data_IF_863064908790
#
_entry.id   IF_863064908790
#
_cell.length_a   1.000
_cell.length_b   1.000
_cell.length_c   1.000
_cell.angle_alpha   90.00
_cell.angle_beta   90.00
_cell.angle_gamma   90.00
#
_symmetry.space_group_name_H-M   'P 1'
#
loop_
_entity.id
_entity.type
_entity.pdbx_description
1 polymer ?
#
# COMPACT_ATOMS: atom_id res chain seq x y z
N UNK A 1 -22.96 13.56 13.79
CA UNK A 1 -22.50 12.52 12.38
C UNK A 1 -21.57 12.66 11.73
N UNK A 2 -21.27 14.17 11.14
CA UNK A 2 -20.37 14.48 10.44
C UNK A 2 -18.72 14.40 10.79
N UNK A 3 -18.58 14.95 12.26
CA UNK A 3 -17.68 14.72 12.83
C UNK A 3 -16.71 13.66 12.78
N UNK A 4 -17.92 12.30 13.02
CA UNK A 4 -16.93 11.14 13.13
C UNK A 4 -16.19 10.15 12.05
N UNK A 5 -17.44 10.97 10.65
CA UNK A 5 -16.95 10.55 9.27
C UNK A 5 -15.61 11.24 8.76
N UNK A 6 -15.42 12.45 9.27
CA UNK A 6 -13.81 13.11 8.89
C UNK A 6 -13.15 12.59 9.82
N UNK A 7 -13.10 11.26 10.75
CA UNK A 7 -11.98 10.67 11.40
C UNK A 7 -11.90 8.75 11.28
N UNK A 8 -12.52 8.99 9.54
CA UNK A 8 -12.24 7.09 9.33
C UNK A 8 -11.70 7.54 7.75
N UNK A 9 -11.33 6.80 7.20
CA UNK A 9 -10.54 6.77 5.75
C UNK A 9 -9.23 7.74 5.75
N UNK A 10 -8.92 8.09 4.50
CA UNK A 10 -7.62 9.01 4.10
C UNK A 10 -8.23 10.17 5.05
N UNK A 11 -6.96 10.80 5.47
CA UNK A 11 -7.30 12.35 6.16
C UNK A 11 -7.35 13.69 4.37
N UNK A 12 -8.49 14.65 4.63
CA UNK A 12 -8.65 14.97 3.30
C UNK A 12 -7.39 16.01 2.94
N UNK A 13 -6.65 16.49 3.79
CA UNK A 13 -5.13 16.95 3.35
C UNK A 13 -4.09 16.45 3.22
N UNK A 14 -3.96 14.52 3.08
CA UNK A 14 -2.92 13.75 2.97
C UNK A 14 -2.18 14.83 1.62
N UNK A 15 -2.85 15.55 0.68
CA UNK A 15 -2.22 16.28 -0.75
C UNK A 15 -1.24 17.30 0.19
N UNK A 16 -0.99 17.59 0.96
CA UNK A 16 -0.73 18.59 1.85
C UNK A 16 1.13 17.31 2.16
N UNK A 17 1.02 16.70 2.00
CA UNK A 17 1.96 15.54 2.79
C UNK A 17 2.70 15.02 1.70
N UNK A 18 2.63 15.13 0.23
CA UNK A 18 3.35 14.40 0.03
C UNK A 18 4.42 14.06 -0.26
N UNK A 19 5.26 12.98 -0.51
CA UNK A 19 6.40 13.52 -0.76
C UNK A 19 6.85 14.03 -2.42
N UNK A 20 8.21 13.93 -2.76
CA UNK A 20 8.30 14.58 -3.91
C UNK A 20 8.06 13.31 -4.89
N UNK A 21 7.86 13.54 -6.33
CA UNK A 21 7.22 13.03 -7.33
C UNK A 21 8.15 12.45 -7.73
N UNK A 22 8.39 10.87 -8.08
CA UNK A 22 9.78 10.21 -8.93
C UNK A 22 8.94 9.89 -10.44
N UNK A 23 9.86 10.35 -11.24
CA UNK A 23 9.25 10.75 -12.39
C UNK A 23 10.55 9.63 -13.27
N UNK A 24 10.05 8.61 -14.07
CA UNK A 24 11.55 7.96 -14.79
C UNK A 24 11.27 8.75 -15.79
N UNK A 25 12.75 9.18 -16.03
CA UNK A 25 13.24 9.83 -17.37
C UNK A 25 13.19 9.04 -18.90
N UNK A 26 13.60 8.11 -18.45
CA UNK A 26 13.51 6.68 -19.90
C UNK A 26 11.67 6.20 -19.60
N UNK A 27 10.67 6.15 -20.41
CA UNK A 27 9.63 5.06 -20.30
C UNK A 27 9.96 4.01 -21.47
N UNK A 28 10.22 2.91 -21.09
CA UNK A 28 10.54 1.77 -21.80
C UNK A 28 9.79 1.79 -23.12
N UNK A 29 9.94 1.52 -24.48
CA UNK A 29 9.01 1.61 -25.78
C UNK A 29 8.27 0.75 -26.15
N UNK A 30 8.56 -0.78 -25.14
CA UNK A 30 7.73 -1.81 -24.94
C UNK A 30 7.07 -2.26 -23.73
N UNK A 31 6.73 -1.44 -23.64
CA UNK A 31 5.24 -1.83 -22.84
C UNK A 31 4.50 -2.44 -22.66
N UNK A 32 4.38 -3.37 -21.83
CA UNK A 32 2.86 -4.15 -22.57
C UNK A 32 1.60 -3.68 -22.68
N UNK A 33 1.08 -4.13 -23.42
CA UNK A 33 -0.98 -3.38 -23.35
C UNK A 33 -1.66 -3.89 -22.41
N UNK A 34 -1.43 -4.84 -20.79
CA UNK A 34 -1.34 -4.96 -20.18
C UNK A 34 -0.27 -5.34 -19.39
N UNK A 35 -1.30 -5.28 -17.69
CA UNK A 35 0.04 -5.70 -17.15
C UNK A 35 -0.50 -6.60 -15.41
N UNK A 36 -0.48 -7.32 -15.27
CA UNK A 36 -1.05 -7.92 -14.11
C UNK A 36 0.49 -8.56 -13.09
N UNK A 37 0.51 -7.51 -11.51
CA UNK A 37 1.37 -8.06 -10.85
C UNK A 37 1.50 -9.86 -10.72
N UNK A 38 0.27 -9.98 -10.34
CA UNK A 38 -0.08 -11.60 -9.89
C UNK A 38 0.67 -12.15 -11.04
N UNK A 39 0.72 -12.11 -12.25
CA UNK A 39 0.91 -12.94 -13.92
C UNK A 39 2.92 -13.11 -13.45
N UNK A 40 2.78 -11.63 -13.16
CA UNK A 40 4.55 -11.21 -13.00
C UNK A 40 5.50 -11.68 -11.90
N UNK A 41 4.86 -12.02 -11.24
CA UNK A 41 5.40 -12.25 -9.86
C UNK A 41 4.78 -13.27 -9.07
N UNK A 42 4.52 -14.48 -9.95
CA UNK A 42 3.07 -15.40 -9.36
C UNK A 42 3.50 -16.01 -7.55
N UNK A 43 5.13 -16.01 -7.63
CA UNK A 43 5.46 -16.74 -6.39
C UNK A 43 5.67 -15.91 -5.14
N UNK A 44 4.59 -14.48 -5.31
CA UNK A 44 4.50 -13.50 -4.15
C UNK A 44 3.40 -13.81 -3.51
N UNK A 45 3.03 -14.42 -2.71
CA UNK A 45 1.84 -14.56 -2.17
C UNK A 45 1.05 -13.79 -1.69
N UNK A 46 1.61 -12.79 -0.82
CA UNK A 46 1.10 -11.25 -0.90
C UNK A 46 0.16 -10.22 -1.97
N UNK A 47 0.33 -10.66 -3.05
CA UNK A 47 0.28 -9.77 -4.36
C UNK A 47 -1.17 -10.41 -4.22
N UNK A 48 -2.10 -11.47 -4.52
CA UNK A 48 -3.20 -12.43 -4.36
C UNK A 48 -3.72 -12.46 -3.09
N UNK A 49 -3.40 -11.91 -2.08
CA UNK A 49 -3.93 -12.00 -1.06
C UNK A 49 -4.75 -10.61 -0.33
N UNK A 50 -6.30 -10.94 -0.22
CA UNK A 50 -7.35 -9.50 -0.40
C UNK A 50 -7.20 -9.54 1.76
N UNK A 51 -7.55 -8.40 1.82
CA UNK A 51 -7.42 -8.29 3.61
C UNK A 51 -9.07 -7.74 3.48
N UNK A 52 -9.07 -7.78 5.00
CA UNK A 52 -10.57 -6.94 5.39
C UNK A 52 -9.98 -5.75 6.60
N UNK A 53 -10.04 -4.95 6.26
CA UNK A 53 -10.09 -3.30 7.79
C UNK A 53 -11.21 -3.65 8.75
N UNK A 54 -11.77 -4.32 8.22
CA UNK A 54 -13.11 -4.45 8.91
C UNK A 54 -14.33 -3.42 9.34
N UNK A 55 -14.47 -2.75 10.71
CA UNK A 55 -15.46 -1.91 11.17
C UNK A 55 -14.44 -0.37 11.22
N UNK A 56 -13.22 -0.44 11.32
CA UNK A 56 -12.20 0.52 11.31
C UNK A 56 -11.75 1.42 9.95
N UNK A 57 -11.74 2.77 9.85
CA UNK A 57 -11.40 3.47 8.67
C UNK A 57 -9.68 3.29 8.35
N UNK A 58 -9.18 2.09 7.89
CA UNK A 58 -7.76 1.87 8.31
C UNK A 58 -7.27 1.85 7.03
N UNK A 59 -8.31 1.89 5.67
CA UNK A 59 -7.91 1.41 4.22
C UNK A 59 -6.04 2.41 4.34
N UNK A 60 -6.16 3.44 4.49
CA UNK A 60 -4.56 3.56 4.46
C UNK A 60 -4.01 2.78 4.64
N UNK A 61 -4.14 2.52 5.95
CA UNK A 61 -2.88 1.72 6.70
C UNK A 61 -2.78 0.01 5.95
N UNK A 62 -3.54 -0.17 5.08
CA UNK A 62 -4.27 -1.62 4.75
C UNK A 62 -3.15 -1.69 3.58
N UNK A 63 -2.97 -0.45 2.60
CA UNK A 63 -2.97 -0.16 1.13
C UNK A 63 -1.78 -0.37 1.49
N UNK A 64 -1.16 0.69 2.43
CA UNK A 64 0.67 1.02 2.52
C UNK A 64 1.05 -0.57 3.13
N UNK A 65 0.71 -1.07 3.61
CA UNK A 65 0.89 -2.37 4.15
C UNK A 65 0.93 -4.38 3.12
N UNK A 66 -0.05 -3.59 2.36
CA UNK A 66 -0.38 -4.90 1.35
C UNK A 66 0.96 -4.76 0.39
N UNK A 67 0.79 -3.16 -0.51
CA UNK A 67 1.97 -2.89 -1.20
C UNK A 67 3.54 -3.22 -0.83
N UNK A 68 3.75 -2.53 0.96
CA UNK A 68 4.78 -3.27 1.27
C UNK A 68 5.67 -4.33 1.81
N UNK A 69 4.08 -5.26 1.60
CA UNK A 69 4.31 -6.68 1.74
C UNK A 69 4.64 -7.47 0.08
N UNK A 70 4.16 -6.60 -0.74
CA UNK A 70 4.49 -7.38 -1.94
C UNK A 70 5.95 -6.80 -2.77
N UNK A 71 6.33 -5.98 -2.25
CA UNK A 71 7.81 -4.98 -2.57
C UNK A 71 8.84 -5.61 -1.74
N UNK A 72 8.54 -6.36 -0.44
CA UNK A 72 9.47 -7.26 -0.07
C UNK A 72 9.99 -8.64 -0.36
N UNK A 73 8.67 -9.32 -1.34
CA UNK A 73 8.61 -10.58 -1.96
C UNK A 73 9.63 -9.85 -3.00
N UNK A 74 9.12 -8.75 -4.01
CA UNK A 74 9.60 -8.75 -5.62
C UNK A 74 10.97 -8.84 -5.10
N UNK A 75 11.57 -7.44 -4.63
CA UNK A 75 12.50 -7.47 -4.11
C UNK A 75 13.57 -8.20 -3.61
N UNK A 76 12.86 -8.88 -2.86
CA UNK A 76 13.78 -10.38 -1.91
C UNK A 76 13.82 -11.42 -3.03
N UNK A 77 13.01 -11.50 -4.23
CA UNK A 77 13.04 -12.59 -5.08
C UNK A 77 12.38 -13.62 -4.49
N UNK A 78 11.39 -13.54 -3.54
CA UNK A 78 10.68 -14.72 -3.13
C UNK A 78 11.41 -15.45 -2.02
N UNK A 79 12.74 -14.81 -1.55
CA UNK A 79 13.48 -15.19 -0.42
C UNK A 79 12.64 -14.85 0.96
N UNK A 80 11.96 -13.46 0.86
CA UNK A 80 11.61 -13.07 2.33
C UNK A 80 10.04 -13.03 1.68
N UNK A 81 9.42 -13.91 2.49
CA UNK A 81 7.36 -13.53 2.27
C UNK A 81 7.12 -13.11 3.79
N UNK A 82 6.54 -11.84 3.92
CA UNK A 82 5.95 -11.51 4.88
C UNK A 82 4.79 -10.46 5.14
N UNK A 83 3.86 -10.75 5.69
CA UNK A 83 2.42 -10.10 5.95
C UNK A 83 2.47 -8.79 6.61
N UNK A 84 3.22 -7.71 6.52
CA UNK A 84 3.39 -6.31 6.99
C UNK A 84 1.98 -6.17 8.22
N UNK A 85 2.09 -5.63 9.08
CA UNK A 85 1.11 -5.79 10.62
C UNK A 85 0.55 -3.86 10.22
N UNK A 86 -0.75 -4.55 9.94
CA UNK A 86 -1.47 -3.03 9.33
C UNK A 86 -1.36 -2.38 10.72
N UNK A 87 -2.12 -3.52 11.75
CA UNK A 87 -2.55 -2.85 13.00
C UNK A 87 -1.29 -1.97 13.80
N UNK A 88 0.08 -2.40 13.68
CA UNK A 88 1.33 -1.85 14.19
C UNK A 88 1.55 -0.30 13.55
N UNK A 89 1.14 -0.13 12.14
CA UNK A 89 1.34 0.86 11.13
C UNK A 89 -0.30 2.20 11.37
N UNK A 90 -1.07 1.35 11.93
CA UNK A 90 -2.32 2.12 12.55
C UNK A 90 -1.88 2.63 13.93
N UNK A 91 -1.75 1.76 14.17
CA UNK A 91 -1.49 2.22 16.37
C UNK A 91 -0.45 3.09 16.34
N UNK A 92 0.78 2.39 15.99
CA UNK A 92 1.66 3.25 16.64
C UNK A 92 2.63 4.25 15.74
N UNK A 93 2.09 4.63 14.27
CA UNK A 93 2.20 5.73 13.31
C UNK A 93 1.51 7.03 14.19
N UNK A 94 2.11 8.10 14.47
CA UNK A 94 2.24 8.61 14.73
C UNK A 94 2.16 10.34 14.18
N UNK A 95 3.02 9.69 13.23
CA UNK A 95 3.71 11.12 11.54
C UNK A 95 2.91 11.02 10.70
N UNK A 96 2.39 9.47 10.17
CA UNK A 96 1.92 9.11 8.92
C UNK A 96 0.92 9.85 8.19
N UNK A 97 0.65 11.40 8.92
CA UNK A 97 -0.89 11.59 8.44
C UNK A 97 -1.91 11.54 8.75
N UNK A 98 -1.98 10.07 9.36
CA UNK A 98 -3.10 9.25 9.61
C UNK A 98 -4.03 9.28 8.33
N UNK A 99 -3.40 8.66 7.43
CA UNK A 99 -3.95 9.21 6.06
C UNK A 99 -3.74 9.71 5.41
#
# INVERSE_FOLDING_TARGET
MSYIRGLMGVHPKSKEYRLAEFVHDEIPDDLPESFDAREKWPHCNSIHLIRDQSTCGSCWAFGATEAMSDRVCIHSEGKVQVDISAEDLLDCCHSCGYG
#
